data_IF_569742087157
#
_entry.id   IF_569742087157
#
_cell.length_a   1.000
_cell.length_b   1.000
_cell.length_c   1.000
_cell.angle_alpha   90.00
_cell.angle_beta   90.00
_cell.angle_gamma   90.00
#
_symmetry.space_group_name_H-M   'P 1'
#
loop_
_entity.id
_entity.type
_entity.pdbx_description
1 polymer ?
#
# COMPACT_ATOMS: atom_id res chain seq x y z
N UNK A 1 2.07 17.35 -12.57
CA UNK A 1 1.99 16.00 -12.92
C UNK A 1 1.09 15.36 -11.91
N UNK A 2 -0.21 14.84 -12.04
CA UNK A 2 -0.97 14.28 -10.88
C UNK A 2 -0.56 13.31 -10.03
N UNK A 3 0.41 12.58 -10.78
CA UNK A 3 1.60 11.46 -9.86
C UNK A 3 2.23 12.07 -8.92
N UNK A 4 3.21 13.15 -9.51
CA UNK A 4 4.03 14.18 -8.42
C UNK A 4 3.14 14.68 -7.30
N UNK A 5 1.89 15.27 -7.60
CA UNK A 5 1.08 15.27 -6.00
C UNK A 5 0.41 14.92 -5.60
N UNK A 6 0.40 13.57 -5.89
CA UNK A 6 -0.48 11.96 -5.35
C UNK A 6 0.71 11.89 -4.45
N UNK A 7 1.83 11.92 -5.22
CA UNK A 7 2.76 10.76 -3.94
C UNK A 7 3.34 11.34 -3.36
N UNK A 8 3.46 12.81 -3.17
CA UNK A 8 3.81 13.44 -1.80
C UNK A 8 2.94 13.41 -1.05
N UNK A 9 1.74 13.52 -1.01
CA UNK A 9 0.64 13.12 0.28
C UNK A 9 1.03 11.91 0.27
N UNK A 10 1.05 10.63 -0.33
CA UNK A 10 1.48 9.31 -0.06
C UNK A 10 2.50 9.20 0.75
N UNK A 11 3.47 9.80 0.10
CA UNK A 11 4.94 9.72 1.66
C UNK A 11 4.87 10.24 2.56
N UNK A 12 3.55 11.63 2.92
CA UNK A 12 3.32 11.91 4.13
C UNK A 12 2.35 11.19 4.82
N UNK A 13 1.66 10.46 4.26
CA UNK A 13 0.53 9.42 4.88
C UNK A 13 1.29 8.45 5.74
N UNK A 14 2.49 7.68 4.90
CA UNK A 14 3.29 6.63 4.93
C UNK A 14 4.44 6.92 6.27
N UNK A 15 4.84 8.46 6.18
CA UNK A 15 5.83 9.06 7.27
C UNK A 15 5.07 8.95 8.36
N UNK A 16 3.20 8.98 8.58
CA UNK A 16 2.40 9.00 9.32
C UNK A 16 1.69 8.33 10.48
N UNK A 17 2.55 6.45 9.67
CA UNK A 17 1.93 5.02 9.94
C UNK A 17 1.30 5.08 9.10
N UNK A 18 0.39 5.53 7.68
CA UNK A 18 -0.65 4.91 7.32
C UNK A 18 -2.03 5.25 8.37
N UNK A 19 -2.30 6.28 9.28
CA UNK A 19 -2.89 6.65 9.47
C UNK A 19 -4.40 7.07 8.70
N UNK A 20 -5.90 5.93 9.27
CA UNK A 20 -6.72 5.52 8.37
C UNK A 20 -7.59 6.95 8.03
N UNK A 21 -7.69 8.05 8.72
CA UNK A 21 -8.32 9.57 8.57
C UNK A 21 -7.27 9.54 7.60
N UNK A 22 -6.17 9.38 7.67
CA UNK A 22 -4.86 10.41 6.34
C UNK A 22 -5.28 9.62 5.20
N UNK A 23 -5.53 8.23 4.93
CA UNK A 23 -5.42 6.96 4.59
C UNK A 23 -6.42 7.51 3.52
N UNK A 24 -7.56 7.76 4.33
CA UNK A 24 -9.33 8.04 3.38
C UNK A 24 -9.01 9.38 2.75
N UNK A 25 -8.13 10.38 3.10
CA UNK A 25 -8.43 12.02 2.81
C UNK A 25 -7.70 11.97 1.22
N UNK A 26 -6.85 10.56 0.83
CA UNK A 26 -5.88 10.75 -0.10
C UNK A 26 -6.18 9.88 -1.20
N UNK A 27 -7.33 9.01 -0.90
CA UNK A 27 -8.13 8.25 -1.90
C UNK A 27 -9.59 8.36 -2.23
N UNK A 28 -9.47 7.64 -3.46
CA UNK A 28 -10.90 8.31 -4.55
C UNK A 28 -11.93 7.70 -3.98
N UNK A 29 -12.92 7.59 -3.86
CA UNK A 29 -14.20 6.73 -3.27
C UNK A 29 -14.28 5.68 -4.17
N UNK A 30 -14.01 5.74 -5.17
CA UNK A 30 -13.78 4.07 -6.03
C UNK A 30 -12.65 3.64 -6.06
N UNK A 31 -11.54 4.12 -5.82
CA UNK A 31 -10.38 3.61 -5.17
C UNK A 31 -10.59 1.76 -5.39
N UNK A 32 -9.34 1.30 -6.12
CA UNK A 32 -9.41 -0.29 -6.21
C UNK A 32 -8.05 -1.06 -5.16
N UNK A 33 -7.98 -1.58 -4.69
CA UNK A 33 -6.76 -2.08 -4.10
C UNK A 33 -6.79 -4.02 -4.54
N UNK A 34 -5.69 -4.07 -5.08
CA UNK A 34 -4.98 -5.35 -5.61
C UNK A 34 -3.92 -5.96 -4.85
N UNK A 35 -4.35 -7.07 -4.13
CA UNK A 35 -3.95 -7.39 -2.79
C UNK A 35 -2.53 -8.79 -3.30
N UNK A 36 -1.43 -8.83 -2.73
CA UNK A 36 -0.22 -9.74 -3.45
C UNK A 36 -1.45 -10.95 -3.14
N UNK A 37 -2.00 -11.52 -2.30
CA UNK A 37 -2.04 -12.44 -1.73
C UNK A 37 -3.67 -12.83 -1.87
N UNK A 38 -4.22 -12.06 -2.67
CA UNK A 38 -6.08 -11.99 -2.73
C UNK A 38 -5.77 -11.66 -4.46
N UNK A 39 -6.63 -12.85 -5.62
CA UNK A 39 -6.62 -12.15 -6.53
C UNK A 39 -7.83 -10.97 -6.75
N UNK A 40 -8.72 -11.24 -6.05
CA UNK A 40 -10.19 -10.75 -6.10
C UNK A 40 -9.91 -9.10 -5.95
N UNK A 41 -10.09 -8.09 -6.65
CA UNK A 41 -9.81 -6.59 -6.54
C UNK A 41 -10.68 -6.68 -5.51
N UNK A 42 -10.06 -5.34 -4.45
CA UNK A 42 -11.21 -4.94 -3.73
C UNK A 42 -11.36 -3.60 -3.67
N UNK A 43 -12.99 -3.48 -4.14
CA UNK A 43 -13.75 -2.00 -4.51
C UNK A 43 -14.16 -1.08 -3.19
N UNK A 44 -13.60 0.37 -3.41
CA UNK A 44 -14.80 1.35 -2.68
C UNK A 44 -13.07 1.39 -1.63
N UNK A 45 -13.94 3.28 -1.19
CA UNK A 45 -13.14 3.64 -0.21
C UNK A 45 -12.79 2.88 1.09
N UNK A 46 -13.64 2.53 1.27
CA UNK A 46 -14.02 2.09 3.14
C UNK A 46 -12.97 0.78 3.22
N UNK A 47 -13.26 -0.38 1.94
CA UNK A 47 -12.26 -1.50 2.17
C UNK A 47 -10.54 -1.17 1.84
N UNK A 48 -10.38 -0.39 0.89
CA UNK A 48 -9.34 0.17 0.62
C UNK A 48 -8.65 0.63 1.55
N UNK A 49 -9.29 1.68 2.18
CA UNK A 49 -8.77 2.16 3.70
C UNK A 49 -8.53 1.21 4.44
N UNK A 50 -9.18 0.31 4.69
CA UNK A 50 -8.95 -0.91 5.95
C UNK A 50 -7.68 -2.07 5.75
N UNK A 51 -7.90 -2.32 4.11
CA UNK A 51 -6.40 -2.99 3.35
C UNK A 51 -4.97 -2.10 3.93
N UNK A 52 -4.91 -0.85 3.60
CA UNK A 52 -3.99 0.26 3.52
C UNK A 52 -3.47 0.42 5.22
N UNK A 53 -4.07 0.67 5.85
CA UNK A 53 -4.43 0.56 7.41
C UNK A 53 -3.31 -0.78 8.06
N UNK A 54 -3.81 -2.21 7.82
CA UNK A 54 -3.72 -3.28 7.88
C UNK A 54 -2.04 -3.48 7.10
N UNK A 55 -1.71 -3.18 6.25
CA UNK A 55 -0.35 -3.07 5.32
C UNK A 55 0.41 -2.09 6.18
N UNK A 56 -0.01 -1.00 6.44
CA UNK A 56 0.98 -0.26 7.48
C UNK A 56 1.25 -0.67 9.12
N UNK A 57 0.23 -1.27 9.49
CA UNK A 57 0.81 -2.31 10.92
C UNK A 57 1.63 -3.60 10.33
N UNK A 58 1.59 -4.03 9.27
CA UNK A 58 2.43 -5.10 9.12
C UNK A 58 3.82 -4.94 8.83
N UNK A 59 4.01 -3.72 7.71
CA UNK A 59 5.33 -3.88 6.82
C UNK A 59 5.69 -2.47 7.47
N UNK A 60 4.91 -1.72 8.15
CA UNK A 60 5.74 -0.40 8.10
C UNK A 60 6.12 -0.50 8.94
N UNK A 61 7.29 -1.52 9.72
CA UNK A 61 8.04 -1.15 10.83
C UNK A 61 9.13 -0.50 10.42
N UNK A 62 10.32 -0.52 11.78
CA UNK A 62 11.57 0.23 11.26
C UNK A 62 12.55 -0.01 10.24
N UNK A 63 12.31 -1.60 9.70
CA UNK A 63 13.18 -1.58 8.57
C UNK A 63 12.53 -1.50 7.12
N UNK A 64 11.20 -0.89 7.05
CA UNK A 64 10.83 -0.46 5.96
C UNK A 64 11.42 1.01 5.31
N UNK A 65 11.12 0.24 4.11
CA UNK A 65 12.38 1.72 3.21
C UNK A 65 11.71 1.35 1.58
N UNK A 66 11.59 2.91 0.90
CA UNK A 66 11.56 2.84 -0.25
C UNK A 66 13.01 3.02 -1.22
N UNK A 67 13.13 2.20 -1.75
CA UNK A 67 14.66 1.93 -2.37
C UNK A 67 14.77 2.40 -3.66
N UNK A 68 13.17 2.82 -4.59
CA UNK A 68 13.77 2.95 -5.51
C UNK A 68 11.77 3.83 -6.25
N UNK A 69 12.18 4.34 -6.93
CA UNK A 69 10.77 5.42 -7.32
C UNK A 69 11.10 5.45 -8.46
N UNK A 70 9.59 5.06 -9.63
CA UNK A 70 9.83 5.60 -10.95
C UNK A 70 8.41 6.03 -11.13
N UNK A 71 8.00 7.32 -12.19
CA UNK A 71 7.30 8.05 -12.29
C UNK A 71 6.67 7.91 -13.74
N UNK A 72 5.45 8.15 -14.50
CA UNK A 72 4.94 7.73 -15.41
C UNK A 72 4.08 8.10 -15.80
N UNK A 73 3.35 10.18 -15.94
CA UNK A 73 2.26 10.30 -15.82
C UNK A 73 1.46 10.15 -14.84
N UNK A 74 0.43 9.28 -14.68
CA UNK A 74 -0.11 9.39 -13.41
C UNK A 74 0.26 8.03 -12.55
N UNK A 75 0.95 7.55 -13.32
CA UNK A 75 1.58 5.91 -12.36
C UNK A 75 2.66 6.12 -11.46
N UNK A 76 2.38 5.46 -10.52
CA UNK A 76 3.89 5.68 -9.89
C UNK A 76 4.45 4.38 -9.52
N UNK A 77 5.99 3.78 -9.38
CA UNK A 77 5.99 2.04 -8.91
C UNK A 77 7.39 2.81 -7.83
N UNK A 78 6.57 2.30 -6.47
CA UNK A 78 7.47 2.55 -5.50
C UNK A 78 8.11 0.99 -5.59
N UNK A 79 9.61 0.63 -5.02
CA UNK A 79 9.98 -0.51 -4.60
C UNK A 79 10.32 -0.15 -3.39
N UNK A 80 9.90 -1.04 -2.15
CA UNK A 80 9.81 -1.34 -0.58
C UNK A 80 10.80 -2.45 -0.35
N UNK A 81 11.99 -2.65 0.47
CA UNK A 81 12.01 -3.54 0.89
C UNK A 81 12.00 -3.60 2.65
N UNK A 82 11.53 -4.30 3.43
CA UNK A 82 11.82 -4.98 4.96
C UNK A 82 11.43 -5.90 5.38
N UNK A 83 11.94 -6.60 6.60
CA UNK A 83 11.94 -7.13 7.43
C UNK A 83 11.26 -7.65 8.39
N UNK A 84 10.21 -9.18 8.15
CA UNK A 84 9.69 -9.21 9.61
C UNK A 84 9.48 -10.65 10.01
N UNK A 85 10.32 -10.58 11.18
CA UNK A 85 10.23 -12.42 11.88
C UNK A 85 11.63 -13.27 11.11
N UNK A 86 12.05 -11.91 10.82
CA UNK A 86 13.62 -12.68 10.09
C UNK A 86 13.80 -12.80 8.70
N UNK A 87 12.13 -12.64 8.07
CA UNK A 87 12.07 -12.94 6.97
C UNK A 87 12.54 -11.38 5.78
N UNK A 88 13.07 -11.48 4.89
CA UNK A 88 13.26 -10.75 3.73
C UNK A 88 11.89 -10.03 2.89
N UNK A 89 11.41 -9.17 2.77
CA UNK A 89 10.36 -8.83 1.92
C UNK A 89 10.64 -7.84 0.91
N UNK A 90 10.44 -7.60 -0.39
CA UNK A 90 11.18 -6.93 -0.97
C UNK A 90 9.43 -7.10 -2.01
N UNK A 91 9.01 -6.02 -1.92
CA UNK A 91 8.05 -5.51 -3.03
C UNK A 91 7.93 -4.47 -3.78
N UNK A 92 6.57 -3.93 -4.45
CA UNK A 92 6.49 -2.64 -4.93
C UNK A 92 4.50 -2.54 -5.02
N UNK A 93 4.86 -0.91 -4.63
CA UNK A 93 3.46 -0.84 -4.64
C UNK A 93 3.36 0.16 -5.72
N UNK A 94 2.42 -0.48 -6.82
CA UNK A 94 1.87 0.14 -8.07
C UNK A 94 1.00 1.49 -7.85
N UNK A 95 0.73 2.42 -7.88
CA UNK A 95 0.05 3.88 -7.88
C UNK A 95 -0.40 4.47 -8.96
N UNK A 96 -1.98 4.42 -9.24
CA UNK A 96 -2.49 5.51 -10.10
C UNK A 96 -3.58 6.63 -9.33
N UNK A 97 -3.08 7.31 -10.08
CA UNK A 97 -3.50 8.77 -9.47
C UNK A 97 -4.79 9.40 -10.66
N UNK A 98 -5.57 10.34 -9.86
CA UNK A 98 -6.50 11.27 -10.70
C UNK A 98 -5.65 12.22 -11.31
N UNK A 99 -6.94 13.52 -11.48
CA UNK A 99 -5.83 14.58 -11.97
C UNK A 99 -5.86 15.84 -10.46
N UNK A 100 -6.80 15.50 -9.24
CA UNK A 100 -7.10 15.96 -8.08
C UNK A 100 -5.54 15.16 -7.31
N UNK A 101 -4.65 14.35 -7.69
CA UNK A 101 -4.21 13.65 -7.39
C UNK A 101 -4.39 12.84 -6.02
N UNK A 102 -5.61 12.00 -6.44
CA UNK A 102 -6.39 10.63 -5.30
C UNK A 102 -6.03 9.78 -6.09
N UNK A 103 -5.74 8.93 -5.04
CA UNK A 103 -5.33 7.11 -5.70
C UNK A 103 -6.75 6.52 -6.40
N UNK A 104 -6.77 6.09 -7.35
CA UNK A 104 -7.77 5.84 -7.97
C UNK A 104 -7.39 4.06 -8.14
N UNK A 105 -5.97 3.60 -8.35
CA UNK A 105 -5.52 2.40 -8.26
C UNK A 105 -4.53 2.20 -7.77
N UNK A 106 -4.63 0.92 -6.32
CA UNK A 106 -3.23 0.61 -5.81
C UNK A 106 -3.05 -1.28 -5.83
N UNK A 107 -1.90 -1.19 -6.34
CA UNK A 107 -1.48 -2.54 -6.30
C UNK A 107 -0.46 -3.10 -5.84
N UNK A 108 0.06 -4.51 -5.33
CA UNK A 108 1.11 -4.75 -4.49
C UNK A 108 1.65 -5.78 -5.01
N UNK A 109 2.81 -6.46 -5.31
CA UNK A 109 3.37 -7.04 -6.25
C UNK A 109 4.43 -7.59 -4.69
N UNK A 110 4.87 -8.67 -3.84
CA UNK A 110 6.09 -9.18 -3.17
C UNK A 110 6.40 -10.03 -3.76
N UNK A 111 7.24 -10.28 -3.39
CA UNK A 111 8.35 -11.97 -3.53
C UNK A 111 9.35 -11.76 -2.40
N UNK A 112 10.15 -12.86 -1.69
CA UNK A 112 9.92 -14.13 -2.27
C UNK A 112 8.50 -15.13 -1.71
N UNK A 113 8.20 -16.17 -2.18
CA UNK A 113 7.39 -16.82 -1.92
C UNK A 113 6.98 -16.62 -0.02
N UNK A 114 8.30 -17.09 0.59
CA UNK A 114 7.96 -17.10 1.88
C UNK A 114 7.48 -15.78 2.30
N UNK A 115 7.98 -14.56 1.53
CA UNK A 115 7.54 -13.44 2.31
C UNK A 115 5.94 -13.25 1.81
N UNK A 116 5.59 -13.86 0.76
CA UNK A 116 4.23 -13.97 0.58
C UNK A 116 3.19 -14.51 1.56
N UNK A 117 3.53 -15.39 2.01
CA UNK A 117 2.82 -16.77 2.96
C UNK A 117 2.66 -15.42 4.38
N UNK A 118 4.07 -15.00 4.78
CA UNK A 118 3.86 -14.04 5.63
C UNK A 118 3.37 -12.99 5.78
N UNK A 119 3.07 -12.09 4.52
CA UNK A 119 2.70 -11.09 4.59
C UNK A 119 0.80 -11.59 4.85
N UNK A 120 0.43 -12.39 3.90
CA UNK A 120 -0.85 -13.10 3.80
C UNK A 120 -0.95 -13.57 5.92
N UNK A 121 -0.35 -14.44 6.31
CA UNK A 121 -0.94 -14.45 7.48
C UNK A 121 -0.58 -12.85 8.76
N UNK A 122 -0.26 -12.16 8.49
CA UNK A 122 0.10 -10.72 9.13
C UNK A 122 -1.22 -9.94 8.85
N UNK A 123 -1.39 -9.92 7.65
CA UNK A 123 -2.35 -8.96 7.11
C UNK A 123 -3.83 -9.58 7.72
N UNK A 124 -4.08 -10.87 7.76
CA UNK A 124 -5.21 -11.89 7.97
C UNK A 124 -4.99 -11.79 9.69
N UNK A 125 -4.63 -11.76 10.22
CA UNK A 125 -4.69 -11.15 11.21
C UNK A 125 -5.03 -9.83 12.04
N UNK A 126 -4.71 -8.72 11.14
CA UNK A 126 -4.62 -7.18 11.09
C UNK A 126 -6.17 -6.85 10.93
N UNK A 127 -6.63 -7.81 9.74
CA UNK A 127 -8.22 -7.40 9.19
C UNK A 127 -9.04 -8.40 10.26
N UNK A 128 -8.91 -9.30 10.78
CA UNK A 128 -9.49 -9.67 11.75
C UNK A 128 -9.87 -9.14 13.18
N UNK A 129 -8.42 -8.87 13.86
CA UNK A 129 -8.42 -7.81 15.05
C UNK A 129 -9.32 -6.36 14.61
N UNK A 130 -9.72 -5.91 13.67
CA UNK A 130 -10.26 -4.57 13.51
C UNK A 130 -11.63 -4.91 13.16
N UNK A 131 -12.34 -5.99 13.38
CA UNK A 131 -13.74 -6.41 12.94
C UNK A 131 -14.21 -5.89 14.25
#
# INVERSE_FOLDING_TARGET
MSAHKGLKKWHAVVAGGNDPQALAEILHEDAVFHSPVVHTPQRGRPIVTAYLTAAGQTLGNESFRYVREIVDGNTAVLEFVTEMDGIQINGIDMIAFDEDGLIVDFKVMVRPLKAINKVWEMMAAQLEASR
#
